data_IF_158764649774
#
_entry.id   IF_158764649774
#
_cell.length_a   1.000
_cell.length_b   1.000
_cell.length_c   1.000
_cell.angle_alpha   90.00
_cell.angle_beta   90.00
_cell.angle_gamma   90.00
#
_symmetry.space_group_name_H-M   'P 1'
#
loop_
_entity.id
_entity.type
_entity.pdbx_description
1 polymer ?
#
# COMPACT_ATOMS: atom_id res chain seq x y z
N UNK A 1 -5.30 -11.15 -9.26
CA UNK A 1 -4.02 -12.57 -9.36
C UNK A 1 -4.98 -13.69 -8.72
N UNK A 2 -6.46 -13.40 -8.62
CA UNK A 2 -7.10 -15.09 -7.67
C UNK A 2 -7.86 -15.66 -9.12
N UNK A 3 -7.67 -14.60 -9.87
CA UNK A 3 -8.53 -14.74 -10.97
C UNK A 3 -8.04 -15.80 -12.24
N UNK A 4 -6.86 -15.62 -11.78
CA UNK A 4 -5.81 -16.72 -12.47
C UNK A 4 -5.88 -18.30 -12.24
N UNK A 5 -6.33 -18.34 -10.73
CA UNK A 5 -6.28 -19.67 -10.11
C UNK A 5 -7.31 -20.96 -10.31
N UNK A 6 -8.70 -20.28 -10.19
CA UNK A 6 -9.99 -20.50 -10.36
C UNK A 6 -9.78 -20.89 -12.07
N UNK A 7 -9.47 -20.46 -13.04
CA UNK A 7 -9.22 -20.80 -14.29
C UNK A 7 -8.58 -21.76 -14.23
N UNK A 8 -7.37 -21.91 -13.34
CA UNK A 8 -6.01 -23.09 -14.04
C UNK A 8 -7.02 -24.23 -13.11
N UNK A 9 -7.59 -23.92 -12.34
CA UNK A 9 -8.38 -25.33 -11.67
C UNK A 9 -9.97 -25.92 -12.14
N UNK A 10 -10.70 -24.97 -12.73
CA UNK A 10 -11.32 -25.74 -13.90
C UNK A 10 -10.58 -26.09 -15.40
N UNK A 11 -9.74 -25.75 -15.73
CA UNK A 11 -8.90 -26.30 -16.60
C UNK A 11 -8.37 -27.74 -16.52
N UNK A 12 -8.03 -27.99 -15.47
CA UNK A 12 -7.05 -29.08 -14.65
C UNK A 12 -8.77 -30.33 -14.61
N UNK A 13 -9.77 -29.45 -13.79
CA UNK A 13 -10.90 -30.69 -13.90
C UNK A 13 -11.60 -31.33 -15.15
N UNK A 14 -11.48 -30.17 -15.79
CA UNK A 14 -12.33 -30.50 -17.38
C UNK A 14 -10.87 -31.62 -17.91
N UNK A 15 -9.89 -31.59 -17.86
CA UNK A 15 -8.87 -32.69 -17.98
C UNK A 15 -8.75 -33.72 -17.77
N UNK A 16 -9.12 -33.85 -15.71
CA UNK A 16 -9.59 -35.00 -15.23
C UNK A 16 -10.94 -36.10 -15.70
N UNK A 17 -11.92 -35.11 -16.46
CA UNK A 17 -12.91 -35.34 -16.84
C UNK A 17 -12.63 -36.64 -18.09
N UNK A 18 -11.83 -35.51 -19.10
CA UNK A 18 -11.53 -35.93 -20.59
C UNK A 18 -11.03 -37.57 -20.09
N UNK A 19 -9.59 -37.36 -19.19
CA UNK A 19 -8.97 -38.40 -18.67
C UNK A 19 -9.92 -39.52 -18.20
N UNK A 20 -11.09 -39.40 -17.08
CA UNK A 20 -11.96 -40.56 -17.07
C UNK A 20 -12.66 -41.08 -17.67
N UNK A 21 -13.28 -40.39 -18.97
CA UNK A 21 -13.80 -40.93 -20.28
C UNK A 21 -13.44 -41.79 -21.16
N UNK A 22 -12.00 -41.95 -21.19
CA UNK A 22 -11.08 -42.67 -22.13
C UNK A 22 -11.17 -43.69 -21.54
N UNK A 23 -10.91 -44.10 -19.83
CA UNK A 23 -10.33 -44.45 -19.27
C UNK A 23 -11.77 -45.89 -19.03
N UNK A 24 -13.10 -45.28 -18.78
CA UNK A 24 -13.91 -45.71 -19.19
C UNK A 24 -14.53 -46.91 -20.39
N UNK A 25 -13.95 -46.04 -21.32
CA UNK A 25 -14.04 -46.77 -22.95
C UNK A 25 -13.11 -47.89 -22.65
N UNK A 26 -11.65 -47.90 -22.20
CA UNK A 26 -10.93 -48.74 -22.34
C UNK A 26 -10.70 -50.26 -21.39
N UNK A 27 -11.86 -49.73 -20.53
CA UNK A 27 -11.97 -50.40 -18.77
C UNK A 27 -12.99 -51.70 -19.74
N UNK A 28 -14.10 -51.10 -20.41
CA UNK A 28 -15.33 -51.91 -21.45
C UNK A 28 -14.67 -52.67 -22.12
N UNK A 29 -13.66 -52.16 -23.03
CA UNK A 29 -12.71 -53.27 -24.11
C UNK A 29 -12.38 -54.17 -23.58
N UNK A 30 -11.82 -54.35 -22.57
CA UNK A 30 -11.22 -55.43 -21.87
C UNK A 30 -11.97 -56.74 -21.20
N UNK A 31 -13.83 -56.59 -20.98
CA UNK A 31 -14.51 -57.48 -20.65
C UNK A 31 -15.40 -57.99 -21.59
N UNK A 32 -15.15 -58.09 -22.86
CA UNK A 32 -15.99 -58.09 -24.10
C UNK A 32 -15.37 -59.09 -24.75
N UNK A 33 -14.32 -59.90 -24.64
CA UNK A 33 -14.22 -61.01 -25.30
C UNK A 33 -15.17 -61.79 -26.70
N UNK A 34 -14.41 -60.89 -27.60
CA UNK A 34 -14.62 -61.83 -29.45
C UNK A 34 -15.80 -61.00 -30.19
N UNK A 35 -15.70 -60.44 -30.48
CA UNK A 35 -16.23 -60.40 -32.36
C UNK A 35 -16.16 -58.92 -32.98
N UNK A 36 -15.33 -58.65 -34.11
CA UNK A 36 -14.30 -57.84 -34.86
C UNK A 36 -15.49 -57.07 -35.22
N UNK A 37 -17.13 -57.71 -35.35
CA UNK A 37 -18.18 -57.31 -35.54
C UNK A 37 -18.89 -55.73 -34.62
N UNK A 38 -19.09 -56.34 -33.20
CA UNK A 38 -19.61 -55.33 -32.72
C UNK A 38 -18.74 -53.82 -32.14
N UNK A 39 -17.15 -54.22 -32.55
CA UNK A 39 -16.66 -52.74 -32.30
C UNK A 39 -16.69 -51.51 -33.72
N UNK A 40 -17.18 -51.76 -34.60
CA UNK A 40 -17.61 -51.01 -35.56
C UNK A 40 -18.86 -50.11 -35.19
N UNK A 41 -19.61 -51.15 -34.44
CA UNK A 41 -21.14 -50.32 -33.90
C UNK A 41 -21.44 -49.46 -32.82
N UNK A 42 -20.42 -49.50 -31.80
CA UNK A 42 -19.67 -49.05 -30.77
C UNK A 42 -18.73 -48.06 -31.02
N UNK A 43 -18.14 -47.94 -31.95
CA UNK A 43 -17.55 -46.72 -32.03
C UNK A 43 -18.58 -45.65 -32.78
N UNK A 44 -19.03 -45.26 -33.83
CA UNK A 44 -19.91 -44.69 -34.19
C UNK A 44 -20.97 -44.40 -32.99
N UNK A 45 -21.29 -45.19 -31.91
CA UNK A 45 -22.24 -44.71 -31.21
C UNK A 45 -21.81 -43.60 -29.79
N UNK A 46 -20.42 -44.10 -29.43
CA UNK A 46 -19.76 -43.28 -28.89
C UNK A 46 -19.03 -41.69 -29.55
N UNK A 47 -18.67 -41.74 -30.84
CA UNK A 47 -18.29 -40.55 -31.83
C UNK A 47 -19.64 -39.63 -32.23
N UNK A 48 -20.61 -40.03 -32.19
CA UNK A 48 -21.62 -39.30 -32.72
C UNK A 48 -22.74 -38.91 -31.78
N UNK A 49 -23.28 -40.12 -30.47
CA UNK A 49 -23.82 -40.10 -30.08
C UNK A 49 -23.85 -39.25 -28.46
N UNK A 50 -22.47 -39.22 -27.86
CA UNK A 50 -22.03 -38.45 -26.88
C UNK A 50 -21.95 -37.33 -26.73
N UNK A 51 -21.43 -36.53 -27.92
CA UNK A 51 -21.86 -35.09 -28.22
C UNK A 51 -22.47 -34.08 -27.88
N UNK A 52 -23.92 -35.26 -28.67
CA UNK A 52 -25.09 -35.01 -28.65
C UNK A 52 -26.08 -34.42 -26.92
N UNK A 53 -25.43 -35.14 -26.24
CA UNK A 53 -26.04 -35.32 -24.63
C UNK A 53 -25.62 -34.69 -23.28
N UNK A 54 -24.19 -34.33 -23.59
CA UNK A 54 -23.50 -33.80 -22.71
C UNK A 54 -23.56 -32.21 -22.42
N UNK A 55 -23.66 -31.42 -23.73
CA UNK A 55 -24.62 -30.31 -23.69
C UNK A 55 -25.30 -30.00 -22.72
N UNK A 56 -26.63 -31.12 -23.10
CA UNK A 56 -27.60 -31.58 -22.71
C UNK A 56 -27.93 -31.73 -21.41
N UNK A 57 -26.90 -32.50 -20.57
CA UNK A 57 -26.63 -32.84 -18.62
C UNK A 57 -25.97 -31.37 -18.35
N UNK A 58 -25.05 -30.92 -19.27
CA UNK A 58 -24.28 -29.55 -18.30
C UNK A 58 -24.76 -28.64 -17.99
N UNK A 59 -26.34 -28.08 -19.10
CA UNK A 59 -26.76 -27.15 -18.83
C UNK A 59 -27.94 -27.23 -17.97
N UNK A 60 -28.28 -28.75 -17.13
CA UNK A 60 -29.75 -28.99 -16.41
C UNK A 60 -28.74 -29.44 -14.91
N UNK A 61 -27.23 -29.61 -14.98
CA UNK A 61 -26.52 -30.36 -13.85
C UNK A 61 -26.04 -29.43 -13.43
N UNK A 62 -25.49 -28.05 -14.33
CA UNK A 62 -24.84 -26.63 -13.28
C UNK A 62 -25.56 -26.02 -13.21
N UNK A 63 -27.15 -25.53 -12.97
CA UNK A 63 -27.79 -24.58 -12.55
C UNK A 63 -28.10 -25.02 -11.42
N UNK A 64 -28.25 -26.38 -11.14
CA UNK A 64 -28.61 -26.24 -9.74
C UNK A 64 -27.61 -27.17 -8.63
N UNK A 65 -26.05 -26.85 -9.05
CA UNK A 65 -24.94 -26.86 -8.10
C UNK A 65 -24.47 -25.74 -7.84
N UNK A 66 -24.72 -24.34 -8.11
CA UNK A 66 -24.00 -23.39 -7.56
C UNK A 66 -24.99 -21.96 -7.34
N UNK A 67 -25.92 -22.25 -7.22
CA UNK A 67 -26.84 -21.24 -6.30
C UNK A 67 -27.53 -21.18 -5.14
N UNK A 68 -25.54 -20.83 -4.64
CA UNK A 68 -25.71 -20.34 -3.37
C UNK A 68 -25.91 -18.57 -3.31
N UNK A 69 -27.45 -18.47 -2.42
CA UNK A 69 -27.55 -17.44 -2.39
C UNK A 69 -26.29 -16.15 -1.86
N UNK A 70 -25.75 -15.95 -2.93
CA UNK A 70 -24.10 -14.73 -2.63
C UNK A 70 -25.11 -13.36 -2.54
N UNK A 71 -25.49 -13.29 -1.20
CA UNK A 71 -26.06 -12.14 -0.99
C UNK A 71 -24.89 -10.61 -1.73
N UNK A 72 -25.35 -9.84 -2.53
CA UNK A 72 -25.41 -9.13 -2.62
C UNK A 72 -24.87 -7.73 -1.60
N UNK A 73 -23.61 -7.47 -1.49
CA UNK A 73 -23.15 -6.41 -0.80
C UNK A 73 -24.38 -5.34 -0.99
N UNK A 74 -24.59 -4.87 -2.32
CA UNK A 74 -26.07 -4.03 -2.40
C UNK A 74 -27.12 -4.27 -2.05
N UNK A 75 -27.70 -5.50 -1.73
CA UNK A 75 -29.18 -5.83 -1.09
C UNK A 75 -29.29 -5.70 0.62
N UNK A 76 -28.01 -5.83 0.78
CA UNK A 76 -27.45 -5.45 2.25
C UNK A 76 -28.67 -4.47 2.65
N UNK A 77 -29.05 -4.57 4.52
CA UNK A 77 -29.99 -3.56 4.78
C UNK A 77 -29.44 -1.99 4.83
N UNK A 78 -30.10 -1.08 4.57
CA UNK A 78 -29.58 0.23 4.77
C UNK A 78 -29.07 0.67 6.51
N UNK A 79 -28.58 -0.14 7.22
CA UNK A 79 -28.12 0.20 8.33
C UNK A 79 -26.90 0.71 8.47
N UNK A 80 -26.48 1.79 9.65
CA UNK A 80 -25.32 2.61 9.72
C UNK A 80 -24.00 1.66 10.46
N UNK A 81 -23.14 1.88 9.87
CA UNK A 81 -21.50 1.04 10.41
C UNK A 81 -22.09 0.92 11.95
N UNK A 82 -22.24 1.28 12.95
CA UNK A 82 -22.52 1.24 14.23
C UNK A 82 -24.03 0.14 14.69
N UNK A 83 -24.97 0.18 13.52
CA UNK A 83 -25.68 -1.30 13.70
C UNK A 83 -24.70 -2.00 13.29
N UNK A 84 -24.31 -2.21 11.83
CA UNK A 84 -23.44 -3.70 11.77
C UNK A 84 -22.39 -3.78 12.62
N UNK A 85 -21.87 -2.92 13.01
CA UNK A 85 -20.85 -3.32 14.38
C UNK A 85 -21.70 -4.24 15.75
N UNK A 86 -22.94 -3.58 16.05
CA UNK A 86 -23.73 -4.47 17.12
C UNK A 86 -24.08 -5.97 16.77
N UNK A 87 -24.57 -6.11 15.72
CA UNK A 87 -24.99 -7.47 15.02
C UNK A 87 -23.61 -8.39 14.70
N UNK A 88 -22.28 -7.94 14.54
CA UNK A 88 -20.78 -8.58 14.45
C UNK A 88 -20.37 -9.18 15.74
N UNK A 89 -19.93 -9.94 15.41
CA UNK A 89 -18.38 -10.42 16.47
C UNK A 89 -18.07 -9.55 17.26
N UNK A 90 -18.34 -9.55 18.91
CA UNK A 90 -17.68 -8.34 19.45
C UNK A 90 -15.91 -8.91 19.87
N UNK A 91 -14.87 -7.98 20.66
CA UNK A 91 -13.59 -8.34 20.64
C UNK A 91 -13.86 -9.33 22.13
N UNK A 92 -14.55 -9.11 22.57
CA UNK A 92 -14.72 -10.18 24.26
C UNK A 92 -15.39 -11.39 23.74
N UNK A 93 -15.61 -11.67 22.47
CA UNK A 93 -16.24 -13.26 22.36
C UNK A 93 -15.08 -13.60 21.50
N UNK A 94 -14.53 -12.85 20.65
CA UNK A 94 -13.43 -13.65 19.89
C UNK A 94 -12.39 -13.72 20.64
N UNK A 95 -11.96 -12.95 21.36
CA UNK A 95 -10.32 -12.61 21.53
C UNK A 95 -10.55 -13.07 23.39
N UNK A 96 -10.33 -14.80 23.94
CA UNK A 96 -10.37 -14.99 25.01
C UNK A 96 -9.19 -14.75 25.99
N UNK A 97 -8.24 -14.85 25.10
CA UNK A 97 -6.68 -14.03 25.73
C UNK A 97 -5.67 -14.02 24.85
N UNK A 98 -4.77 -12.95 25.57
CA UNK A 98 -3.52 -12.64 24.69
C UNK A 98 -2.60 -12.66 25.75
N UNK A 99 -1.75 -13.04 25.85
CA UNK A 99 -0.25 -12.75 26.40
C UNK A 99 0.84 -12.75 26.03
N UNK A 100 1.65 -11.87 26.39
CA UNK A 100 2.97 -11.87 26.14
C UNK A 100 4.23 -12.62 27.12
N UNK A 101 5.00 -13.35 26.56
CA UNK A 101 5.27 -14.80 27.59
C UNK A 101 6.94 -14.32 27.54
N UNK A 102 7.81 -13.63 28.54
CA UNK A 102 9.02 -13.51 28.78
C UNK A 102 9.60 -14.16 29.51
N UNK A 103 10.77 -14.83 29.00
CA UNK A 103 11.43 -16.16 29.32
C UNK A 103 12.09 -15.93 30.94
N UNK A 104 12.38 -14.40 31.39
CA UNK A 104 13.16 -13.79 32.34
C UNK A 104 11.80 -13.30 33.97
N UNK A 105 10.65 -13.11 33.25
CA UNK A 105 9.60 -12.41 34.37
C UNK A 105 8.10 -12.76 34.17
N UNK A 106 8.00 -13.79 33.62
CA UNK A 106 7.15 -14.36 33.42
C UNK A 106 5.91 -14.05 32.13
N UNK A 107 4.60 -13.92 31.88
CA UNK A 107 3.79 -13.75 31.38
C UNK A 107 3.32 -12.03 32.27
N UNK A 108 3.06 -11.34 31.04
CA UNK A 108 1.90 -10.02 30.87
C UNK A 108 1.12 -9.76 29.55
N UNK A 109 -0.13 -9.61 30.20
CA UNK A 109 -1.35 -9.34 29.27
C UNK A 109 -1.14 -8.07 28.39
N UNK A 110 -1.48 -8.64 27.14
CA UNK A 110 -1.64 -8.20 25.82
C UNK A 110 -2.09 -6.56 26.52
N UNK A 111 -1.46 -5.07 25.59
CA UNK A 111 -1.99 -3.81 25.90
C UNK A 111 -3.45 -4.18 26.02
N UNK A 112 -4.05 -2.91 27.55
CA UNK A 112 -5.19 -2.82 27.84
C UNK A 112 -6.38 -2.30 26.96
N UNK A 113 -6.12 -2.22 24.93
CA UNK A 113 -6.49 -1.45 24.45
C UNK A 113 -6.82 -1.96 22.94
N UNK A 114 -7.94 -2.87 22.79
CA UNK A 114 -8.09 -3.79 21.66
C UNK A 114 -8.71 -2.51 20.72
N UNK A 115 -8.30 -2.36 19.54
CA UNK A 115 -9.45 -1.18 18.15
C UNK A 115 -9.84 -2.20 17.27
N UNK A 116 -11.29 -1.24 17.61
CA UNK A 116 -12.49 -1.76 16.49
C UNK A 116 -11.82 -0.81 15.00
N UNK A 117 -11.35 -1.97 14.18
CA UNK A 117 -11.68 -1.83 12.86
C UNK A 117 -12.51 -2.08 11.92
N UNK A 118 -13.28 -1.06 11.16
CA UNK A 118 -14.23 -1.77 10.48
C UNK A 118 -13.87 -2.21 8.79
N UNK A 119 -14.31 -2.98 8.85
CA UNK A 119 -13.55 -3.21 6.94
C UNK A 119 -14.61 -3.85 6.25
N UNK A 120 -14.39 -4.48 4.91
CA UNK A 120 -15.21 -5.13 3.69
C UNK A 120 -14.30 -6.20 3.59
N UNK A 121 -15.13 -7.37 3.67
CA UNK A 121 -14.54 -8.78 3.15
C UNK A 121 -14.33 -8.28 1.42
N UNK A 122 -13.71 -9.41 0.86
CA UNK A 122 -13.66 -9.82 -0.43
C UNK A 122 -14.24 -10.04 -1.29
N UNK A 123 -16.10 -10.11 -0.69
CA UNK A 123 -17.43 -9.55 -1.26
C UNK A 123 -17.74 -8.70 -0.19
N UNK A 124 -17.16 -7.66 -0.31
CA UNK A 124 -17.71 -6.05 0.51
C UNK A 124 -18.66 -6.52 1.08
N UNK A 125 -18.62 -7.51 1.98
CA UNK A 125 -19.66 -7.75 3.46
C UNK A 125 -19.10 -6.94 4.47
N UNK A 126 -19.57 -5.90 5.31
CA UNK A 126 -19.27 -5.51 6.05
C UNK A 126 -18.13 -6.39 7.44
N UNK A 127 -17.82 -6.33 7.88
CA UNK A 127 -16.94 -7.28 9.03
C UNK A 127 -16.47 -6.08 10.47
N UNK A 128 -16.28 -6.63 11.57
CA UNK A 128 -15.82 -6.39 12.64
C UNK A 128 -14.34 -6.85 12.50
N UNK A 129 -13.01 -6.29 12.73
CA UNK A 129 -11.82 -6.59 12.61
C UNK A 129 -11.25 -5.68 14.03
N UNK A 130 -10.45 -6.20 14.69
CA UNK A 130 -10.10 -5.94 16.44
C UNK A 130 -8.51 -6.18 15.98
N UNK A 131 -7.71 -4.70 16.30
CA UNK A 131 -6.03 -4.51 16.36
C UNK A 131 -5.61 -4.36 18.06
N UNK A 132 -4.91 -5.54 17.82
CA UNK A 132 -4.36 -5.51 18.92
C UNK A 132 -3.00 -4.68 19.29
N UNK A 133 -2.75 -3.57 20.28
CA UNK A 133 -1.43 -2.90 20.17
C UNK A 133 -1.52 -1.89 19.09
N UNK A 134 -2.27 -1.36 18.64
CA UNK A 134 -2.63 -0.28 17.75
C UNK A 134 -1.75 0.97 18.40
N UNK A 135 -1.03 1.80 17.62
CA UNK A 135 -0.90 3.22 17.79
C UNK A 135 -1.86 4.10 17.21
N UNK A 136 -2.81 4.28 16.15
CA UNK A 136 -3.69 4.80 15.64
C UNK A 136 -4.27 6.46 16.42
N UNK A 137 -3.89 7.14 16.11
CA UNK A 137 -4.68 8.36 16.97
C UNK A 137 -3.96 8.48 18.02
N UNK A 138 -2.84 8.08 18.55
CA UNK A 138 -1.88 7.96 19.63
C UNK A 138 -0.75 8.19 19.05
N UNK A 139 0.09 9.52 19.34
CA UNK A 139 1.44 9.72 19.09
C UNK A 139 2.30 9.26 20.21
N UNK A 140 2.11 8.97 21.41
CA UNK A 140 2.46 9.45 22.78
C UNK A 140 2.86 7.36 23.09
N UNK A 141 2.44 6.47 22.60
CA UNK A 141 3.09 5.40 22.66
C UNK A 141 3.91 4.93 21.94
N UNK A 142 4.84 5.00 22.79
CA UNK A 142 6.18 4.12 21.95
C UNK A 142 6.42 2.35 22.20
N UNK A 143 6.99 2.11 21.08
CA UNK A 143 7.16 0.45 20.67
C UNK A 143 7.77 -0.02 22.01
N UNK A 144 7.24 -1.15 22.48
CA UNK A 144 7.80 -1.70 23.34
C UNK A 144 8.84 -2.85 22.80
N UNK A 145 10.53 -3.04 23.06
CA UNK A 145 11.20 -4.00 22.91
C UNK A 145 11.25 -4.93 24.15
N UNK A 146 11.21 -6.25 23.65
CA UNK A 146 11.08 -7.85 24.20
C UNK A 146 12.33 -8.13 23.59
N UNK A 147 13.08 -9.13 24.73
CA UNK A 147 14.29 -10.59 24.54
C UNK A 147 13.31 -11.20 23.21
N UNK A 148 14.40 -11.55 22.49
CA UNK A 148 14.38 -12.32 20.74
C UNK A 148 13.70 -13.66 21.28
N UNK A 149 13.97 -14.26 22.42
CA UNK A 149 13.51 -15.35 22.91
C UNK A 149 11.60 -15.41 23.68
N UNK A 150 11.31 -14.33 23.46
CA UNK A 150 10.04 -13.99 23.99
C UNK A 150 9.06 -14.64 22.44
N UNK A 151 7.30 -14.76 23.27
CA UNK A 151 6.28 -15.14 22.45
C UNK A 151 5.22 -14.44 23.08
N UNK A 152 4.60 -14.53 22.15
CA UNK A 152 2.84 -13.86 22.48
C UNK A 152 2.01 -15.11 22.07
N UNK A 153 1.33 -15.56 22.63
CA UNK A 153 0.09 -16.28 22.79
C UNK A 153 -0.97 -15.85 22.49
N UNK A 154 -2.07 -15.70 21.45
CA UNK A 154 -3.40 -15.22 21.35
C UNK A 154 -4.11 -16.49 21.26
N UNK A 155 -5.41 -16.75 22.39
CA UNK A 155 -6.65 -17.57 22.09
C UNK A 155 -7.61 -16.75 21.75
N UNK A 156 -8.12 -17.66 20.42
CA UNK A 156 -9.66 -17.02 20.11
C UNK A 156 -10.54 -17.91 19.75
N UNK A 157 -11.83 -17.70 20.46
CA UNK A 157 -12.99 -18.34 20.35
C UNK A 157 -12.96 -18.57 18.85
N UNK A 158 -13.75 -19.44 18.24
CA UNK A 158 -13.70 -19.89 17.00
C UNK A 158 -14.83 -21.00 16.71
N UNK A 159 -15.90 -20.57 17.34
CA UNK A 159 -17.32 -21.17 17.23
C UNK A 159 -18.29 -21.51 16.27
N UNK A 160 -18.48 -21.99 15.75
CA UNK A 160 -18.72 -22.47 14.07
C UNK A 160 -20.12 -22.69 13.74
N UNK A 161 -20.86 -22.48 15.17
CA UNK A 161 -22.51 -22.35 14.87
C UNK A 161 -23.39 -21.12 15.40
N UNK A 162 -22.52 -20.04 15.09
CA UNK A 162 -23.49 -18.55 14.53
C UNK A 162 -22.94 -17.88 13.22
N UNK A 163 -22.53 -19.20 12.60
CA UNK A 163 -22.06 -18.59 11.23
C UNK A 163 -23.40 -18.88 10.47
N UNK A 164 -23.69 -17.83 9.35
CA UNK A 164 -25.08 -17.52 8.55
C UNK A 164 -24.71 -17.73 7.38
N UNK A 165 -23.30 -18.07 7.18
CA UNK A 165 -23.63 -18.28 5.15
C UNK A 165 -22.57 -20.39 5.74
N UNK A 166 -23.46 -20.96 5.18
CA UNK A 166 -23.28 -22.41 5.22
C UNK A 166 -22.81 -22.41 3.94
N UNK A 167 -22.38 -21.90 3.22
CA UNK A 167 -21.47 -22.39 1.68
C UNK A 167 -20.42 -21.60 1.74
N UNK A 168 -19.35 -21.11 2.77
CA UNK A 168 -18.08 -20.31 2.95
C UNK A 168 -17.93 -21.37 3.96
N UNK A 169 -16.56 -22.10 4.05
CA UNK A 169 -15.74 -21.88 4.79
C UNK A 169 -15.44 -21.21 5.62
N UNK A 170 -15.60 -21.70 7.28
CA UNK A 170 -15.46 -20.68 8.35
C UNK A 170 -13.85 -20.29 8.07
N UNK A 171 -13.34 -19.07 8.41
CA UNK A 171 -12.14 -18.95 8.24
C UNK A 171 -11.39 -17.50 8.93
N UNK A 172 -10.60 -17.68 9.97
CA UNK A 172 -10.00 -16.46 10.76
C UNK A 172 -9.40 -15.12 9.93
N UNK A 173 -9.82 -14.39 9.41
CA UNK A 173 -8.79 -13.49 8.71
C UNK A 173 -7.75 -12.06 9.82
N UNK A 174 -6.36 -12.51 9.79
CA UNK A 174 -5.32 -12.77 10.73
C UNK A 174 -4.53 -11.72 9.64
N UNK A 175 -3.97 -10.33 10.55
CA UNK A 175 -2.84 -9.65 9.99
C UNK A 175 -1.52 -9.41 10.51
N UNK A 176 -0.37 -9.70 10.46
CA UNK A 176 0.74 -9.43 11.52
C UNK A 176 1.09 -7.91 10.68
N UNK A 177 0.82 -6.70 11.17
CA UNK A 177 1.18 -5.31 10.48
C UNK A 177 2.22 -4.40 11.45
N UNK A 178 2.97 -3.10 10.69
CA UNK A 178 3.40 -2.20 12.33
C UNK A 178 2.00 -1.55 12.73
N UNK A 179 2.57 -1.04 14.07
CA UNK A 179 1.51 -0.85 14.98
C UNK A 179 0.58 0.73 14.58
N UNK A 180 0.92 1.04 13.51
CA UNK A 180 0.78 2.41 12.95
C UNK A 180 -0.35 1.79 11.73
N UNK A 181 -0.11 1.27 11.28
CA UNK A 181 -1.32 0.72 9.90
C UNK A 181 -2.33 0.54 10.63
N UNK A 182 -3.03 1.01 9.23
CA UNK A 182 -4.74 0.61 9.52
C UNK A 182 -4.74 0.16 8.38
N UNK A 183 -5.40 -1.06 8.19
CA UNK A 183 -5.67 -2.09 7.09
C UNK A 183 -6.46 -3.07 7.39
N UNK A 184 -6.69 -4.18 6.40
CA UNK A 184 -7.93 -4.63 6.24
C UNK A 184 -7.05 -6.25 5.90
N UNK A 185 -7.72 -7.21 7.02
CA UNK A 185 -6.85 -8.75 7.18
C UNK A 185 -7.25 -9.22 5.91
N UNK A 186 -8.50 -9.19 5.35
CA UNK A 186 -9.19 -9.95 3.87
C UNK A 186 -8.10 -9.33 2.23
N UNK A 187 -7.36 -8.05 2.56
CA UNK A 187 -6.98 -8.21 1.56
C UNK A 187 -5.42 -8.20 1.89
N UNK A 188 -5.10 -8.04 2.96
CA UNK A 188 -3.36 -8.34 2.98
C UNK A 188 -3.19 -8.57 4.48
N UNK A 189 -3.42 -10.17 4.30
CA UNK A 189 -4.07 -10.73 5.71
C UNK A 189 -3.31 -12.46 5.70
N UNK A 190 -3.28 -13.17 6.64
CA UNK A 190 -3.67 -14.68 6.40
C UNK A 190 -4.84 -15.54 6.76
N UNK A 191 -5.09 -16.55 6.31
CA UNK A 191 -6.75 -16.71 6.76
C UNK A 191 -6.43 -18.41 7.17
N UNK A 192 -6.64 -18.56 8.03
CA UNK A 192 -6.95 -19.66 9.16
C UNK A 192 -8.08 -20.28 9.64
N UNK A 193 -7.92 -21.52 9.57
CA UNK A 193 -8.82 -22.42 9.95
C UNK A 193 -9.38 -22.41 11.90
N UNK A 194 -10.74 -22.57 11.62
CA UNK A 194 -11.10 -22.29 12.96
C UNK A 194 -10.82 -23.61 13.62
N UNK A 195 -10.49 -24.13 15.19
CA UNK A 195 -9.83 -25.36 15.77
C UNK A 195 -8.76 -25.57 15.36
N UNK A 196 -7.74 -25.01 15.21
CA UNK A 196 -6.55 -24.63 14.89
C UNK A 196 -5.36 -23.85 15.70
N UNK A 197 -3.98 -25.04 15.70
CA UNK A 197 -3.19 -24.38 16.67
C UNK A 197 -2.35 -23.97 15.32
N UNK A 198 -1.42 -22.62 15.69
CA UNK A 198 -0.73 -22.33 14.71
C UNK A 198 0.47 -21.52 15.88
N UNK A 199 1.56 -22.25 15.09
CA UNK A 199 2.74 -21.07 15.33
C UNK A 199 2.94 -20.15 14.16
N UNK A 200 3.59 -19.00 14.30
CA UNK A 200 4.21 -17.75 13.79
C UNK A 200 5.21 -17.38 13.76
N UNK A 201 6.08 -17.57 12.45
CA UNK A 201 7.36 -16.87 12.53
C UNK A 201 7.34 -15.73 11.91
N UNK A 202 7.85 -14.51 12.44
CA UNK A 202 7.93 -13.21 11.66
C UNK A 202 9.04 -12.95 11.41
N UNK A 203 9.23 -12.14 10.12
CA UNK A 203 10.22 -11.51 9.39
C UNK A 203 9.94 -10.01 8.61
N UNK A 204 10.69 -9.33 9.25
CA UNK A 204 11.01 -8.02 8.82
C UNK A 204 11.87 -7.74 7.96
N UNK A 205 11.44 -6.98 6.73
CA UNK A 205 11.99 -5.93 6.09
C UNK A 205 11.98 -4.29 5.79
N UNK A 206 12.97 -3.88 6.06
CA UNK A 206 12.89 -2.55 5.74
C UNK A 206 13.50 -1.83 4.63
N UNK A 207 12.76 -1.08 3.86
CA UNK A 207 13.41 -0.45 2.59
C UNK A 207 13.59 1.56 3.19
N UNK A 208 14.65 1.84 2.82
CA UNK A 208 14.65 3.36 3.76
C UNK A 208 14.78 3.99 1.97
N UNK A 209 14.28 4.59 1.22
CA UNK A 209 14.73 5.48 0.10
C UNK A 209 15.01 6.62 0.55
N UNK A 210 15.62 7.35 -0.74
CA UNK A 210 15.66 9.18 -0.92
C UNK A 210 14.53 9.77 -1.27
N UNK A 211 14.42 10.97 -0.69
CA UNK A 211 13.55 11.83 -1.20
C UNK A 211 13.88 12.48 -2.25
N UNK A 212 13.00 13.34 -3.45
CA UNK A 212 13.49 14.47 -3.61
C UNK A 212 14.36 15.25 -3.40
N UNK A 213 15.85 15.54 -3.83
CA UNK A 213 15.89 15.67 -5.52
C UNK A 213 16.34 13.99 -6.45
N UNK A 214 16.20 12.96 -5.59
CA UNK A 214 16.71 11.95 -5.64
C UNK A 214 15.69 10.77 -6.68
N UNK A 215 16.59 9.80 -7.26
CA UNK A 215 15.46 9.38 -8.75
C UNK A 215 14.31 8.18 -8.09
N UNK A 216 14.56 8.08 -6.44
CA UNK A 216 13.55 7.46 -5.99
C UNK A 216 12.58 8.45 -5.90
N UNK A 217 12.67 9.74 -5.49
CA UNK A 217 11.26 10.38 -5.34
C UNK A 217 10.32 10.16 -4.53
N UNK A 218 10.40 9.30 -3.03
CA UNK A 218 9.67 9.32 -1.92
C UNK A 218 9.19 9.83 -1.42
N UNK A 219 7.92 9.48 -0.99
CA UNK A 219 7.14 10.32 0.05
C UNK A 219 7.19 10.19 1.27
N UNK A 220 7.51 10.58 2.58
CA UNK A 220 7.62 10.37 3.58
C UNK A 220 6.05 10.00 4.73
N UNK A 221 5.71 9.30 4.43
CA UNK A 221 4.27 9.41 4.77
C UNK A 221 4.19 8.80 6.67
N UNK A 222 5.23 8.65 7.28
CA UNK A 222 5.64 8.73 8.73
C UNK A 222 5.29 10.38 9.13
N UNK A 223 5.99 10.96 8.68
CA UNK A 223 5.43 12.50 8.66
C UNK A 223 4.37 13.29 8.71
N UNK A 224 3.69 12.79 7.35
CA UNK A 224 2.47 12.89 7.20
C UNK A 224 1.42 12.49 8.42
N UNK A 225 1.47 11.53 8.52
CA UNK A 225 0.87 10.45 9.68
C UNK A 225 0.88 11.32 11.03
N UNK A 226 2.07 11.85 11.41
CA UNK A 226 2.58 12.74 12.63
C UNK A 226 1.23 13.45 12.66
N UNK A 227 1.56 14.77 11.27
CA UNK A 227 1.13 15.81 11.12
C UNK A 227 -0.31 15.64 11.23
N UNK A 228 -0.99 14.68 11.03
CA UNK A 228 -2.56 14.02 10.60
C UNK A 228 -2.58 14.08 12.68
N UNK A 229 -1.83 13.96 13.33
CA UNK A 229 -2.43 13.53 14.68
C UNK A 229 -2.52 11.65 14.56
N UNK A 230 -1.76 11.29 13.57
CA UNK A 230 -1.79 9.44 14.27
C UNK A 230 -2.42 8.74 13.39
N UNK A 231 -2.90 9.43 12.18
CA UNK A 231 -3.87 8.82 11.13
C UNK A 231 -3.74 9.36 9.75
N UNK A 232 -3.83 8.30 8.89
CA UNK A 232 -3.42 7.87 7.44
C UNK A 232 -3.02 6.92 7.01
N UNK A 233 -1.72 7.32 5.64
CA UNK A 233 -1.68 6.10 5.13
C UNK A 233 -0.21 6.16 5.27
N UNK A 234 0.46 5.01 5.39
CA UNK A 234 1.86 4.94 5.66
C UNK A 234 2.85 4.33 4.00
N UNK A 235 1.97 4.07 3.32
CA UNK A 235 2.03 3.20 2.13
C UNK A 235 1.79 3.90 0.83
N UNK A 236 2.49 3.67 -0.09
CA UNK A 236 1.78 3.98 -1.59
C UNK A 236 0.76 3.16 -1.80
N UNK A 237 0.39 1.94 -1.51
CA UNK A 237 -0.65 1.71 -1.73
C UNK A 237 -2.52 2.09 -0.86
N UNK A 238 -1.74 2.56 0.70
CA UNK A 238 -2.44 2.44 1.50
C UNK A 238 -2.96 3.84 0.95
N UNK A 239 -1.72 5.03 0.57
CA UNK A 239 -2.07 6.29 -0.07
C UNK A 239 -3.40 6.27 -1.23
N UNK A 240 -3.72 4.47 -2.08
CA UNK A 240 -4.33 4.88 -2.78
C UNK A 240 -5.09 4.32 -2.42
N UNK A 241 -5.98 3.66 -1.85
CA UNK A 241 -6.97 3.13 -0.81
C UNK A 241 -7.62 4.34 -0.68
N UNK A 242 -7.05 4.96 0.29
CA UNK A 242 -7.62 6.17 1.40
C UNK A 242 -7.63 7.09 0.09
N UNK A 243 -7.34 8.02 -1.07
CA UNK A 243 -7.79 8.23 -2.17
C UNK A 243 -8.64 8.08 -2.38
N UNK A 244 -9.03 7.00 -2.93
CA UNK A 244 -9.94 6.49 -3.98
C UNK A 244 -11.54 6.37 -2.33
N UNK A 245 -11.29 6.01 -1.08
CA UNK A 245 -12.34 6.49 -0.13
C UNK A 245 -12.22 7.67 -0.15
N UNK A 246 -11.73 8.69 -0.37
CA UNK A 246 -12.18 10.37 0.02
C UNK A 246 -13.00 10.50 -1.68
N UNK A 247 -12.63 9.98 -2.77
CA UNK A 247 -13.09 10.52 -3.69
C UNK A 247 -14.18 9.67 -4.21
N UNK A 248 -14.96 8.60 -3.50
CA UNK A 248 -16.38 8.01 -3.69
C UNK A 248 -16.87 8.76 -1.99
N UNK A 249 -16.10 9.45 -1.26
CA UNK A 249 -17.30 9.98 -0.25
C UNK A 249 -17.57 11.04 -0.59
N UNK A 250 -16.68 11.77 -1.57
CA UNK A 250 -16.76 13.47 -2.50
C UNK A 250 -17.88 13.42 -3.36
N UNK A 251 -17.88 12.09 -4.52
CA UNK A 251 -18.63 12.10 -5.83
C UNK A 251 -20.39 11.40 -5.88
N UNK A 252 -20.11 10.77 -4.65
CA UNK A 252 -21.37 9.62 -4.28
C UNK A 252 -22.10 10.14 -2.80
N UNK A 253 -21.11 10.08 -1.80
CA UNK A 253 -21.44 10.51 -0.60
C UNK A 253 -21.61 9.14 0.06
N UNK A 254 -21.01 8.25 -0.48
CA UNK A 254 -21.61 6.85 -0.10
C UNK A 254 -19.79 5.91 -0.42
N UNK A 255 -19.72 4.87 0.18
CA UNK A 255 -18.93 3.95 0.10
C UNK A 255 -19.00 2.71 -0.73
N UNK A 256 -18.48 2.52 -1.94
CA UNK A 256 -18.66 1.49 -2.65
C UNK A 256 -17.76 0.08 -2.19
N UNK A 257 -18.79 -0.90 -1.31
CA UNK A 257 -18.17 -1.57 -0.37
C UNK A 257 -17.20 -2.86 -1.15
N UNK A 258 -17.14 -3.14 -2.77
CA UNK A 258 -16.69 -4.17 -3.93
C UNK A 258 -15.49 -3.26 -4.02
N UNK A 259 -14.98 -1.70 -3.90
CA UNK A 259 -13.48 -1.05 -4.69
C UNK A 259 -13.00 -1.03 -3.39
N UNK A 260 -13.43 -0.10 -2.40
CA UNK A 260 -13.03 0.33 -1.09
C UNK A 260 -12.59 -0.45 -0.25
N UNK A 261 -11.53 -1.34 -0.13
CA UNK A 261 -10.87 -1.98 1.21
C UNK A 261 -10.55 -1.05 2.21
N UNK A 262 -9.92 0.32 2.25
CA UNK A 262 -9.74 1.12 3.33
C UNK A 262 -10.13 0.58 4.76
N UNK A 263 -10.34 1.02 5.35
CA UNK A 263 -10.98 0.56 6.85
C UNK A 263 -11.89 1.89 6.71
N UNK A 264 -13.25 2.30 7.26
CA UNK A 264 -13.90 3.21 7.42
C UNK A 264 -15.23 2.77 8.01
N UNK A 265 -15.72 4.44 8.78
CA UNK A 265 -17.19 4.35 9.23
C UNK A 265 -18.45 4.51 8.16
N UNK A 266 -17.91 4.76 7.10
CA UNK A 266 -19.04 5.54 6.19
C UNK A 266 -20.29 4.43 5.89
N UNK A 267 -20.73 5.16 5.30
CA UNK A 267 -22.33 4.37 4.74
C UNK A 267 -21.75 3.80 3.44
N UNK A 268 -22.23 2.56 3.37
CA UNK A 268 -22.09 1.93 1.97
C UNK A 268 -23.28 2.44 0.92
N UNK A 269 -22.71 2.28 -0.29
CA UNK A 269 -23.38 2.38 -1.66
C UNK A 269 -24.44 1.55 -1.69
N UNK A 270 -25.84 1.33 -2.31
CA UNK A 270 -26.81 0.15 -2.78
C UNK A 270 -26.31 0.32 -4.40
N UNK A 271 -25.43 0.93 -4.80
CA UNK A 271 -25.49 0.68 -6.20
C UNK A 271 -23.34 0.80 -6.52
N UNK A 272 -22.70 0.34 -7.81
CA UNK A 272 -22.08 0.80 -8.27
C UNK A 272 -21.31 2.17 -8.41
N UNK A 273 -20.64 2.77 -7.36
CA UNK A 273 -20.23 4.26 -7.20
C UNK A 273 -18.44 4.59 -8.30
N UNK A 274 -17.92 3.30 -8.21
CA UNK A 274 -16.48 3.39 -8.52
C UNK A 274 -16.10 3.21 -9.88
N UNK A 275 -15.35 4.46 -10.78
CA UNK A 275 -15.28 4.33 -11.69
C UNK A 275 -13.42 3.98 -12.23
N UNK A 276 -13.13 2.98 -12.97
CA UNK A 276 -11.71 2.86 -13.65
C UNK A 276 -10.84 4.35 -14.13
N UNK A 277 -11.45 5.54 -14.05
CA UNK A 277 -11.16 6.60 -13.91
C UNK A 277 -10.06 6.98 -12.77
N UNK A 278 -10.78 7.10 -11.53
CA UNK A 278 -10.52 7.43 -10.61
C UNK A 278 -9.14 6.52 -9.86
N UNK A 279 -9.31 5.17 -10.50
CA UNK A 279 -8.23 4.43 -9.89
C UNK A 279 -6.59 4.84 -10.78
N UNK A 280 -6.87 5.38 -11.70
CA UNK A 280 -5.68 5.58 -12.38
C UNK A 280 -5.40 7.50 -11.74
N UNK A 281 -6.05 8.15 -11.44
CA UNK A 281 -5.66 9.37 -10.87
C UNK A 281 -5.37 9.04 -9.63
N UNK A 282 -5.75 8.33 -8.37
CA UNK A 282 -5.71 8.03 -7.42
C UNK A 282 -3.96 7.07 -7.34
N UNK A 283 -3.83 6.46 -8.33
CA UNK A 283 -2.49 5.83 -8.97
C UNK A 283 -1.43 6.54 -9.28
N UNK A 284 -1.42 7.97 -9.56
CA UNK A 284 -0.70 8.74 -10.07
C UNK A 284 -0.37 9.56 -8.93
N UNK A 285 -0.96 9.89 -7.90
CA UNK A 285 -0.80 11.03 -6.83
C UNK A 285 -0.45 10.09 -5.77
N UNK A 286 -0.13 9.17 -6.01
CA UNK A 286 0.57 8.45 -4.64
C UNK A 286 1.90 7.91 -4.53
N UNK A 287 3.36 8.63 -4.09
CA UNK A 287 4.29 8.26 -4.69
C UNK A 287 5.16 6.81 -3.68
N UNK A 288 5.61 6.35 -3.95
CA UNK A 288 6.66 5.13 -3.10
C UNK A 288 7.05 5.83 -1.91
N UNK A 289 7.07 4.91 -0.53
CA UNK A 289 7.27 5.62 0.62
C UNK A 289 8.78 5.29 1.00
N UNK A 290 9.12 6.74 1.75
CA UNK A 290 10.86 6.66 1.98
C UNK A 290 10.99 5.60 3.27
N UNK A 291 10.23 5.50 3.98
CA UNK A 291 10.08 4.48 4.85
C UNK A 291 9.20 3.47 4.63
N UNK A 292 10.12 2.25 4.36
CA UNK A 292 8.64 0.94 3.84
C UNK A 292 9.23 -0.43 4.71
N UNK A 293 7.75 -0.65 5.70
CA UNK A 293 8.34 -1.94 6.28
C UNK A 293 7.35 -2.62 5.54
N UNK A 294 8.03 -4.18 5.25
CA UNK A 294 7.43 -5.16 5.52
C UNK A 294 7.52 -6.51 6.14
N UNK A 295 6.59 -6.87 6.61
CA UNK A 295 6.14 -8.15 7.48
C UNK A 295 5.72 -8.88 7.01
N UNK A 296 6.82 -10.44 6.95
CA UNK A 296 6.09 -11.46 6.50
C UNK A 296 6.13 -12.86 7.58
N UNK A 297 5.04 -13.60 7.32
CA UNK A 297 4.43 -14.48 8.56
C UNK A 297 4.53 -16.16 8.05
N UNK A 298 6.12 -16.64 8.03
CA UNK A 298 5.50 -17.98 8.15
C UNK A 298 4.88 -18.90 8.70
N UNK A 299 4.11 -19.85 8.68
CA UNK A 299 2.92 -20.22 9.54
C UNK A 299 3.00 -21.69 9.04
N UNK A 300 2.85 -22.37 10.67
CA UNK A 300 2.64 -24.23 10.81
C UNK A 300 1.72 -24.26 11.51
N UNK A 301 0.98 -24.72 11.10
CA UNK A 301 -0.60 -25.78 11.63
C UNK A 301 -0.24 -27.09 12.24
N UNK A 302 -1.37 -26.95 13.08
CA UNK A 302 -1.09 -28.22 14.18
C UNK A 302 -2.69 -28.50 14.49
N UNK A 303 -3.05 -29.69 14.74
CA UNK A 303 -4.33 -29.98 15.16
C UNK A 303 -4.53 -29.59 16.82
N UNK A 304 -5.62 -29.02 16.51
CA UNK A 304 -5.84 -29.10 18.32
C UNK A 304 -6.60 -30.08 18.38
N UNK A 305 -5.88 -30.74 19.98
CA UNK A 305 -6.17 -31.87 20.41
C UNK A 305 -7.15 -31.60 21.31
N UNK A 306 -7.46 -31.02 21.63
CA UNK A 306 -8.86 -30.35 22.57
C UNK A 306 -9.89 -29.31 22.09
N UNK A 307 -10.45 -30.30 21.42
CA UNK A 307 -12.09 -30.45 21.23
C UNK A 307 -12.55 -30.66 22.89
N UNK A 308 -12.73 -29.72 23.83
CA UNK A 308 -13.38 -30.24 25.08
C UNK A 308 -14.92 -30.25 25.18
N UNK A 309 -15.42 -31.49 24.77
CA UNK A 309 -16.60 -31.28 24.80
C UNK A 309 -17.50 -31.19 26.16
N UNK A 310 -18.00 -30.07 25.91
CA UNK A 310 -19.03 -29.41 27.21
C UNK A 310 -19.81 -30.48 27.69
N UNK A 311 -19.77 -30.50 29.14
CA UNK A 311 -21.07 -31.26 29.52
C UNK A 311 -22.52 -30.88 29.32
N UNK A 312 -22.83 -30.15 28.12
CA UNK A 312 -24.03 -29.89 27.58
C UNK A 312 -23.79 -30.19 25.84
N UNK A 313 -22.80 -30.86 25.56
CA UNK A 313 -22.90 -31.50 24.37
C UNK A 313 -22.63 -30.48 22.96
N UNK A 314 -21.90 -29.23 23.11
CA UNK A 314 -21.33 -28.02 22.59
C UNK A 314 -20.08 -28.45 22.11
N UNK A 315 -19.82 -28.42 21.50
CA UNK A 315 -18.11 -28.44 20.95
C UNK A 315 -17.59 -27.18 21.09
N UNK A 316 -17.00 -26.75 22.27
CA UNK A 316 -16.38 -25.71 22.27
C UNK A 316 -15.01 -25.54 21.48
N UNK A 317 -14.82 -24.80 20.77
CA UNK A 317 -13.18 -24.64 19.86
C UNK A 317 -13.03 -23.83 20.02
N UNK A 318 -11.31 -23.72 20.47
CA UNK A 318 -10.32 -22.35 20.14
C UNK A 318 -9.68 -22.61 19.46
N UNK A 319 -9.06 -21.59 18.58
CA UNK A 319 -7.32 -21.67 18.22
C UNK A 319 -6.58 -21.05 18.61
N UNK A 320 -5.18 -21.77 18.64
CA UNK A 320 -4.19 -20.86 19.65
C UNK A 320 -3.35 -20.57 18.74
N UNK A 321 -2.78 -19.32 18.97
CA UNK A 321 -1.96 -18.78 17.74
C UNK A 321 -0.67 -18.03 18.48
N UNK A 322 0.47 -18.56 18.49
CA UNK A 322 1.52 -18.77 19.02
C UNK A 322 2.72 -17.83 18.10
N UNK A 323 2.47 -16.62 18.29
CA UNK A 323 3.91 -15.62 17.12
C UNK A 323 5.15 -15.50 18.02
N UNK A 324 6.22 -16.69 17.43
CA UNK A 324 7.62 -16.69 17.89
C UNK A 324 8.35 -15.51 17.85
N UNK A 325 9.07 -15.02 18.32
CA UNK A 325 10.20 -13.78 17.68
C UNK A 325 11.87 -14.29 18.16
N UNK A 326 12.09 -15.72 18.54
CA UNK A 326 13.30 -15.99 19.14
C UNK A 326 13.89 -16.44 17.32
N UNK A 327 12.97 -16.08 15.70
CA UNK A 327 13.40 -16.30 14.40
C UNK A 327 13.88 -15.23 14.04
N UNK A 328 13.32 -14.18 14.94
CA UNK A 328 12.80 -13.01 13.66
C UNK A 328 14.19 -12.41 12.86
N UNK A 329 14.04 -12.81 11.43
CA UNK A 329 14.93 -11.86 10.61
C UNK A 329 14.47 -10.26 10.18
N UNK A 330 15.47 -9.77 10.66
CA UNK A 330 15.26 -8.14 10.24
C UNK A 330 16.36 -7.58 9.29
N UNK A 331 15.84 -7.54 7.86
CA UNK A 331 16.56 -7.18 6.56
C UNK A 331 16.51 -5.43 6.25
N UNK A 332 17.53 -5.02 6.54
CA UNK A 332 17.47 -3.69 6.37
C UNK A 332 18.21 -3.31 5.25
N UNK A 333 17.40 -2.70 4.42
CA UNK A 333 17.63 -2.12 2.87
C UNK A 333 17.85 -0.50 2.99
N UNK A 334 19.24 0.63 3.05
CA UNK A 334 19.03 1.83 3.38
C UNK A 334 19.64 2.09 2.10
N UNK A 335 19.18 3.12 1.19
CA UNK A 335 19.58 3.83 0.53
C UNK A 335 20.67 5.55 0.83
N UNK A 336 22.21 5.15 0.45
CA UNK A 336 22.82 6.59 0.64
C UNK A 336 22.85 7.45 -0.92
N UNK A 337 23.19 8.84 -0.43
CA UNK A 337 24.11 9.47 -1.52
C UNK A 337 24.90 9.08 -1.80
N UNK A 338 25.44 8.65 -3.06
CA UNK A 338 26.47 8.30 -3.67
C UNK A 338 27.58 9.35 -3.57
N UNK A 339 27.40 10.78 -3.69
CA UNK A 339 28.03 11.90 -3.39
C UNK A 339 27.56 12.91 -2.44
N UNK A 340 28.26 13.52 -0.89
CA UNK A 340 27.67 14.20 -0.31
C UNK A 340 27.99 15.83 -1.60
N UNK A 341 27.48 16.67 -0.84
CA UNK A 341 27.87 18.10 -1.24
C UNK A 341 28.84 18.64 -0.98
N UNK A 342 29.65 17.92 -0.36
CA UNK A 342 30.74 18.89 0.41
C UNK A 342 31.86 17.43 -0.93
N UNK A 343 31.94 16.38 -1.60
CA UNK A 343 32.35 15.44 -2.22
C UNK A 343 32.38 16.38 -3.53
N UNK A 344 30.87 16.73 -4.08
CA UNK A 344 30.79 17.38 -5.07
C UNK A 344 32.28 18.34 -5.62
N UNK A 345 31.84 19.39 -4.23
CA UNK A 345 32.84 20.85 -4.60
C UNK A 345 34.09 19.97 -4.20
N UNK A 346 34.40 19.40 -3.56
CA UNK A 346 36.23 18.44 -3.90
C UNK A 346 36.08 17.89 -5.23
N UNK A 347 35.98 17.39 -5.53
CA UNK A 347 35.84 16.83 -6.94
C UNK A 347 35.95 17.54 -8.27
N UNK A 348 34.96 18.64 -8.37
CA UNK A 348 34.91 19.74 -9.03
C UNK A 348 36.57 20.70 -8.87
N UNK A 349 36.35 20.88 -7.64
CA UNK A 349 37.72 21.60 -7.03
C UNK A 349 39.10 20.63 -7.28
N UNK A 350 39.27 19.64 -6.85
CA UNK A 350 40.37 18.64 -7.42
C UNK A 350 40.46 19.10 -9.35
N UNK A 351 39.73 18.85 -9.63
CA UNK A 351 39.67 18.86 -11.58
C UNK A 351 39.94 19.79 -12.34
N UNK A 352 39.40 21.33 -11.63
CA UNK A 352 39.54 22.17 -12.12
C UNK A 352 41.36 23.07 -11.75
N UNK A 353 41.49 22.33 -10.42
CA UNK A 353 42.76 22.77 -9.90
C UNK A 353 44.21 21.93 -10.44
N UNK A 354 43.70 20.81 -11.08
CA UNK A 354 44.75 19.76 -12.49
C UNK A 354 44.70 19.91 -13.35
N UNK A 355 43.58 20.34 -13.87
CA UNK A 355 43.34 20.72 -15.00
C UNK A 355 43.82 22.37 -16.18
N UNK A 356 43.53 23.12 -14.64
CA UNK A 356 44.13 24.87 -15.48
C UNK A 356 44.71 25.57 -13.92
N UNK A 357 45.29 24.95 -13.02
CA UNK A 357 45.71 25.42 -12.30
C UNK A 357 45.33 26.03 -11.23
N UNK A 358 43.90 26.39 -11.64
CA UNK A 358 42.50 27.43 -10.67
C UNK A 358 42.12 26.89 -9.59
N UNK A 359 42.40 27.79 -8.49
CA UNK A 359 42.22 28.20 -7.27
C UNK A 359 40.99 28.81 -6.87
N UNK A 360 40.37 28.79 -5.69
CA UNK A 360 39.26 29.47 -5.34
C UNK A 360 40.14 31.11 -5.13
N UNK A 361 41.56 30.73 -4.68
CA UNK A 361 41.94 32.23 -4.12
C UNK A 361 41.95 32.77 -6.28
N UNK A 362 42.74 32.35 -6.50
CA UNK A 362 43.04 32.79 -8.12
C UNK A 362 41.97 33.71 -8.85
N UNK A 363 40.49 32.65 -8.27
CA UNK A 363 39.26 33.40 -9.01
C UNK A 363 39.06 34.72 -8.68
N UNK A 364 39.41 34.51 -6.96
CA UNK A 364 39.32 35.68 -5.97
C UNK A 364 40.24 37.25 -6.75
N UNK A 365 40.94 36.86 -6.79
CA UNK A 365 42.40 37.84 -7.26
C UNK A 365 41.77 38.47 -8.72
N UNK A 366 41.29 37.24 -9.39
CA UNK A 366 40.65 37.87 -10.43
C UNK A 366 39.53 38.68 -10.39
N UNK A 367 38.30 38.63 -9.65
CA UNK A 367 37.40 39.46 -9.63
C UNK A 367 37.78 40.72 -9.51
N UNK A 368 38.63 40.56 -8.01
CA UNK A 368 39.28 41.85 -7.44
C UNK A 368 39.83 42.86 -8.50
N UNK A 369 40.47 41.95 -9.48
CA UNK A 369 41.04 42.96 -10.43
C UNK A 369 40.36 43.09 -11.71
N UNK A 370 39.14 42.96 -11.82
CA UNK A 370 38.32 43.03 -12.73
C UNK A 370 37.49 44.06 -11.77
N UNK A 371 36.79 44.04 -10.53
CA UNK A 371 36.43 45.23 -10.08
C UNK A 371 37.09 46.69 -10.27
N UNK A 372 38.39 46.37 -10.01
CA UNK A 372 39.25 47.92 -10.11
C UNK A 372 39.35 48.09 -11.39
N UNK A 373 38.98 47.43 -12.57
CA UNK A 373 39.00 48.05 -14.06
C UNK A 373 38.01 48.55 -14.36
N UNK A 374 36.50 47.79 -13.32
CA UNK A 374 35.65 48.39 -13.36
C UNK A 374 35.15 49.81 -13.08
N UNK A 375 35.97 50.53 -11.89
CA UNK A 375 36.21 51.41 -11.26
C UNK A 375 36.76 52.22 -12.17
N UNK A 376 38.09 52.11 -12.50
CA UNK A 376 38.93 52.75 -13.55
C UNK A 376 37.92 53.30 -14.83
N UNK A 377 37.29 52.13 -15.48
CA UNK A 377 36.93 52.67 -16.46
C UNK A 377 35.49 53.39 -16.43
N UNK A 378 34.94 53.28 -15.87
CA UNK A 378 33.54 54.14 -14.64
C UNK A 378 34.14 55.70 -14.13
N UNK A 379 35.25 55.46 -14.08
CA UNK A 379 35.91 57.37 -13.93
C UNK A 379 36.49 57.64 -14.95
N UNK A 380 36.56 56.94 -16.09
CA UNK A 380 37.58 57.51 -17.04
C UNK A 380 35.85 58.37 -17.92
N UNK A 381 34.95 57.09 -18.03
CA UNK A 381 33.71 57.32 -18.75
C UNK A 381 33.04 58.70 -18.37
N UNK A 382 33.16 58.51 -17.15
CA UNK A 382 32.76 60.07 -16.49
C UNK A 382 33.56 61.15 -16.60
N UNK A 383 34.66 61.09 -16.43
CA UNK A 383 35.08 62.18 -16.87
C UNK A 383 35.28 62.74 -18.21
N UNK A 384 35.08 61.66 -19.43
CA UNK A 384 34.83 62.28 -20.74
C UNK A 384 33.33 62.68 -20.60
N UNK A 385 32.39 61.86 -20.04
CA UNK A 385 31.22 62.80 -20.02
C UNK A 385 31.64 64.73 -19.53
N UNK A 386 32.00 64.26 -18.75
CA UNK A 386 32.29 65.98 -17.93
C UNK A 386 32.71 66.74 -18.98
N UNK A 387 34.04 66.39 -19.85
CA UNK A 387 35.16 67.20 -20.70
C UNK A 387 33.51 67.26 -22.10
N UNK A 388 32.88 66.27 -22.15
CA UNK A 388 31.54 66.93 -23.57
C UNK A 388 30.53 67.57 -23.01
N UNK A 389 30.53 67.86 -21.75
CA UNK A 389 29.46 68.70 -21.32
C UNK A 389 30.33 70.40 -20.95
N UNK A 390 31.14 70.57 -20.29
CA UNK A 390 32.32 71.64 -20.79
C UNK A 390 32.43 72.19 -22.48
N UNK A 391 32.55 71.10 -23.37
CA UNK A 391 32.67 71.66 -24.12
C UNK A 391 31.50 71.83 -25.02
N UNK A 392 30.29 71.76 -24.67
CA UNK A 392 28.73 72.12 -24.82
C UNK A 392 28.51 73.11 -24.38
N UNK A 393 28.74 73.61 -23.20
CA UNK A 393 28.96 74.47 -22.43
C UNK A 393 29.77 75.71 -22.85
N UNK A 394 30.78 75.65 -23.49
CA UNK A 394 31.86 76.60 -23.98
C UNK A 394 31.48 77.08 -25.54
N UNK A 395 30.86 76.34 -26.32
CA UNK A 395 29.92 76.45 -27.62
C UNK A 395 28.96 77.18 -27.18
N UNK A 396 28.36 77.27 -26.56
CA UNK A 396 26.81 77.42 -25.75
C UNK A 396 27.58 78.97 -25.82
N UNK A 397 28.90 79.63 -24.86
CA UNK A 397 28.78 80.56 -24.29
C UNK A 397 30.14 81.58 -25.39
N UNK A 398 30.50 80.85 -26.74
CA UNK A 398 30.72 81.29 -28.08
C UNK A 398 30.13 82.08 -28.54
N UNK A 399 28.96 81.48 -29.01
CA UNK A 399 27.72 81.61 -29.33
C UNK A 399 27.06 83.09 -28.75
N UNK A 400 27.41 83.22 -27.69
CA UNK A 400 26.66 84.32 -27.01
C UNK A 400 27.46 85.72 -27.26
N UNK A 401 28.74 85.51 -27.82
CA UNK A 401 30.02 86.23 -27.89
C UNK A 401 29.73 87.15 -29.08
N UNK A 402 29.28 86.25 -30.40
CA UNK A 402 29.64 87.01 -31.49
C UNK A 402 27.87 88.36 -31.26
N UNK A 403 28.49 89.33 -30.46
CA UNK A 403 27.93 90.28 -31.04
C UNK A 403 28.22 92.06 -31.06
N UNK A 404 28.55 92.51 -31.91
CA UNK A 404 28.98 93.54 -32.39
C UNK A 404 29.99 94.77 -32.06
N UNK A 405 31.50 94.74 -33.29
CA UNK A 405 31.97 95.85 -33.26
C UNK A 405 31.24 97.81 -32.87
N UNK A 406 30.34 97.53 -31.82
CA UNK A 406 29.99 98.58 -31.73
C UNK A 406 29.72 98.83 -30.19
N UNK A 407 31.13 99.47 -29.43
CA UNK A 407 31.24 99.26 -27.70
C UNK A 407 30.02 99.75 -27.24
N UNK A 408 29.16 98.78 -26.82
CA UNK A 408 27.85 99.51 -25.38
C UNK A 408 27.76 98.02 -24.40
N UNK A 409 28.47 98.37 -23.57
CA UNK A 409 28.39 97.25 -22.01
C UNK A 409 27.08 97.78 -21.49
N UNK A 410 26.11 96.25 -21.94
CA UNK A 410 24.81 96.42 -20.82
C UNK A 410 24.95 95.40 -19.61
N UNK A 411 25.35 95.22 -18.56
CA UNK A 411 24.96 94.11 -17.60
C UNK A 411 23.53 93.64 -17.28
N UNK A 412 22.97 92.44 -17.88
CA UNK A 412 21.94 91.55 -17.18
C UNK A 412 22.21 91.54 -15.89
N UNK A 413 21.27 91.74 -14.96
CA UNK A 413 21.28 91.34 -13.91
C UNK A 413 20.02 90.21 -13.79
N UNK A 414 19.87 88.89 -13.62
CA UNK A 414 19.15 88.29 -12.82
C UNK A 414 19.55 87.09 -11.91
#
# INVERSE_FOLDING_TARGET
MFSSSIQYEALQLEKRIENRSETICGDWSTRIGGSQKCFKIFEVMCAHLLPLWIPLLHHSLLDEVLAVPAVSPYELPKLSRAEYRYMGVESDDLIEECQLIHPSYGSDRCGHSVMWIPVFDSMGLPNNCYAINSFIGNLSIKPYTTLSKAYVIIKLRTETSDTFYTSTPSAIQMSVHNSRDYLNPFKKGISLKPCFNYNMFISKTINELLPYPYATNCTDYLELWKARGGFGPLSKTQCREECLLNVSLKEAGCVDPIYIYYPNEAKMCDHPAMSNFYYKQCADSCNRACNRENIRVAVEEYASLLSLRDKDGVEQCSSVITLAFNRMELKKFSYYPKYERVDLFGIIGGYLGVWLGISLLAVTDLLETLFVIIKVIKEAIQKRKKKSNWLSKDDYLQNRYHADSRGNFRLKIY
#
